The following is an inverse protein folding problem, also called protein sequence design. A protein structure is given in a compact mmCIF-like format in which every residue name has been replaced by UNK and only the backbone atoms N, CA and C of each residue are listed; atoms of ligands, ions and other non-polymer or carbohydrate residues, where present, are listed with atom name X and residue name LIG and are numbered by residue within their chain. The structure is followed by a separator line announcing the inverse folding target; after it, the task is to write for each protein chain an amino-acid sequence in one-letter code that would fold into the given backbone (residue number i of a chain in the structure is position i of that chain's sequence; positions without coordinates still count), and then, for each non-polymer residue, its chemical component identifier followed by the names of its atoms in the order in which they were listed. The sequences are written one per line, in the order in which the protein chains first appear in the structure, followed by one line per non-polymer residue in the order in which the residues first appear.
data_IF_066418606984
#
_entry.id   IF_066418606984
#
_cell.length_a   1.000
_cell.length_b   1.000
_cell.length_c   1.000
_cell.angle_alpha   90.00
_cell.angle_beta   90.00
_cell.angle_gamma   90.00
#
_symmetry.space_group_name_H-M   'P 1'
#
loop_
_entity.id
_entity.type
_entity.pdbx_description
1 polymer ?
#
# COMPACT_ATOMS: atom_id res chain seq x y z
N UNK A 1 17.14 0.10 23.45
CA UNK A 1 17.33 -0.41 21.92
C UNK A 1 16.27 0.39 21.58
N UNK A 2 16.03 1.44 20.76
CA UNK A 2 15.18 2.18 20.33
C UNK A 2 15.10 1.25 18.54
N UNK A 3 13.60 0.17 18.78
CA UNK A 3 13.35 -0.28 17.48
C UNK A 3 12.62 0.84 16.53
N UNK A 4 13.98 1.56 15.84
CA UNK A 4 13.66 2.16 14.27
C UNK A 4 13.33 1.04 13.39
N UNK A 5 12.08 0.58 13.57
CA UNK A 5 11.31 0.15 12.77
C UNK A 5 10.69 1.22 12.31
N UNK A 6 11.50 1.34 10.81
CA UNK A 6 11.23 1.69 9.86
C UNK A 6 9.94 0.90 9.43
N UNK A 7 8.49 1.20 9.82
CA UNK A 7 7.29 0.30 8.88
C UNK A 7 7.55 0.28 7.67
N UNK A 8 6.84 -0.80 7.23
CA UNK A 8 6.86 -0.94 5.33
C UNK A 8 5.44 -0.05 4.81
N UNK A 9 5.61 1.49 5.94
CA UNK A 9 4.44 2.10 5.34
C UNK A 9 4.99 3.07 4.81
N UNK A 10 3.99 3.85 4.23
CA UNK A 10 4.59 4.93 3.02
C UNK A 10 3.70 5.56 2.70
N UNK A 11 3.42 6.80 1.66
CA UNK A 11 2.55 7.37 0.94
C UNK A 11 2.98 7.32 -0.31
N UNK A 12 2.20 7.09 -1.73
CA UNK A 12 2.90 7.01 -2.83
C UNK A 12 1.47 7.86 -3.72
N UNK A 13 1.95 9.09 -4.00
CA UNK A 13 0.69 10.45 -4.45
C UNK A 13 -0.19 10.43 -3.52
N UNK A 14 -1.31 10.42 -3.52
CA UNK A 14 -2.12 10.62 -3.27
C UNK A 14 -2.75 8.87 -1.60
N UNK A 15 -2.09 7.94 -2.31
CA UNK A 15 -2.27 7.10 -1.90
C UNK A 15 -1.43 6.20 -0.20
N UNK A 16 -1.77 5.68 0.42
CA UNK A 16 -1.78 5.87 1.61
C UNK A 16 -1.24 4.19 1.95
N UNK A 17 -0.23 3.58 2.31
CA UNK A 17 -0.01 2.06 2.20
C UNK A 17 0.90 1.57 3.86
N UNK A 18 0.70 0.72 4.43
CA UNK A 18 1.14 -0.56 5.28
C UNK A 18 1.12 -1.59 5.38
N UNK A 19 2.53 -2.14 5.53
CA UNK A 19 2.40 -3.83 5.75
C UNK A 19 1.83 -3.88 7.28
N UNK A 20 0.76 -5.00 6.89
CA UNK A 20 0.17 -5.84 8.50
C UNK A 20 1.17 -7.05 8.73
N UNK A 21 2.25 -6.55 9.38
CA UNK A 21 3.29 -7.68 9.64
C UNK A 21 2.31 -9.30 10.42
N UNK A 22 1.42 -9.10 10.86
CA UNK A 22 0.21 -10.17 11.54
C UNK A 22 -0.02 -10.87 10.57
N UNK A 23 -0.58 -10.83 9.28
CA UNK A 23 -1.45 -11.22 8.44
C UNK A 23 0.02 -10.99 7.17
N UNK A 24 1.01 -10.56 7.01
CA UNK A 24 1.41 -10.46 5.74
C UNK A 24 1.07 -8.96 4.44
N UNK A 25 -0.15 -8.95 5.01
CA UNK A 25 -1.37 -8.48 3.99
C UNK A 25 -0.70 -6.75 3.82
N UNK A 26 -0.97 -6.29 2.40
CA UNK A 26 -0.85 -4.90 2.83
C UNK A 26 -1.74 -3.97 2.70
N UNK A 27 -2.25 -3.12 3.92
CA UNK A 27 -3.12 -2.31 3.34
C UNK A 27 -3.15 -0.68 2.78
N UNK A 28 -3.85 -0.89 2.11
CA UNK A 28 -3.39 0.40 1.02
C UNK A 28 -5.09 1.66 1.05
N UNK A 29 -5.04 2.61 1.69
CA UNK A 29 -6.02 3.65 1.61
C UNK A 29 -5.65 4.97 0.54
N UNK A 30 -6.57 4.79 0.09
CA UNK A 30 -7.13 5.42 -1.78
C UNK A 30 -7.53 6.48 -1.47
N UNK A 31 -6.88 7.83 -1.99
CA UNK A 31 -7.46 8.81 -2.14
C UNK A 31 -9.21 9.27 -1.58
N UNK A 32 -9.57 8.49 -2.23
CA UNK A 32 -11.04 8.27 -1.84
C UNK A 32 -11.66 8.19 -0.48
N UNK A 33 -10.40 7.10 0.27
CA UNK A 33 -10.76 7.04 1.41
C UNK A 33 -11.18 5.73 1.79
N UNK A 34 -11.56 4.76 0.48
CA UNK A 34 -11.85 3.94 0.82
C UNK A 34 -10.34 2.89 0.97
N UNK A 35 -10.26 1.21 1.30
CA UNK A 35 -9.64 0.58 1.60
C UNK A 35 -9.65 -0.79 0.81
N UNK A 36 -7.85 -1.00 0.38
CA UNK A 36 -8.12 -2.14 -0.29
C UNK A 36 -6.95 -3.10 0.62
N UNK A 37 -7.00 -4.66 0.67
CA UNK A 37 -6.06 -5.27 1.17
C UNK A 37 -5.22 -6.19 -0.47
N UNK A 38 -3.74 -6.01 -0.53
CA UNK A 38 -3.21 -6.52 -1.00
C UNK A 38 -2.65 -8.05 -0.40
N UNK A 39 -2.02 -8.91 -1.10
CA UNK A 39 -1.07 -10.01 -0.56
C UNK A 39 0.22 -9.21 -0.43
N UNK A 40 0.48 -9.75 0.55
CA UNK A 40 1.92 -9.71 1.14
C UNK A 40 3.25 -9.87 -0.13
N UNK A 41 4.20 -9.08 -0.18
CA UNK A 41 5.36 -9.80 -1.33
C UNK A 41 6.44 -8.67 -0.67
N UNK A 42 7.53 -9.66 -1.04
CA UNK A 42 8.89 -9.04 -0.59
C UNK A 42 9.19 -7.40 -1.05
N UNK A 43 8.23 -7.03 -2.35
CA UNK A 43 8.56 -5.79 -2.68
C UNK A 43 7.28 -4.93 -2.69
N UNK A 44 7.02 -4.39 -1.69
CA UNK A 44 5.65 -3.88 -0.89
C UNK A 44 5.31 -2.78 -2.12
N UNK A 45 6.40 -1.56 -2.05
CA UNK A 45 6.54 -0.78 -2.95
C UNK A 45 5.89 -0.77 -4.68
N UNK A 46 6.49 -1.45 -4.48
CA UNK A 46 6.59 -1.94 -6.56
C UNK A 46 5.14 -2.17 -5.97
N UNK A 47 4.50 -3.42 -5.35
CA UNK A 47 2.95 -3.80 -5.44
C UNK A 47 2.23 -2.67 -4.97
N UNK A 48 2.15 -1.84 -4.30
CA UNK A 48 1.44 -0.47 -4.33
C UNK A 48 1.44 0.38 -5.35
N UNK A 49 2.80 0.38 -5.90
CA UNK A 49 3.15 1.41 -7.42
C UNK A 49 1.97 0.45 -8.32
N UNK A 50 2.09 -0.68 -8.90
CA UNK A 50 1.73 -1.48 -9.72
C UNK A 50 0.17 -1.33 -9.67
N UNK A 51 -0.66 -1.55 -8.51
CA UNK A 51 -1.84 -1.39 -7.70
C UNK A 51 -2.39 0.02 -8.00
N UNK A 52 -1.97 1.28 -7.98
CA UNK A 52 -2.23 2.28 -7.73
C UNK A 52 -2.52 2.89 -9.63
N UNK A 53 -1.14 2.28 -10.16
CA UNK A 53 -1.46 2.62 -11.82
C UNK A 53 -2.52 1.73 -12.30
N UNK A 54 -2.96 0.49 -11.70
CA UNK A 54 -4.27 -0.11 -12.67
C UNK A 54 -5.34 0.62 -11.60
N UNK A 55 -5.92 1.06 -10.58
CA UNK A 55 -6.58 2.23 -10.04
C UNK A 55 -7.08 3.08 -10.79
N UNK A 56 -6.12 4.23 -11.01
CA UNK A 56 -6.17 5.03 -11.47
C UNK A 56 -6.33 4.94 -12.93
N UNK A 57 -6.24 4.05 -13.46
CA UNK A 57 -6.70 3.27 -15.04
C UNK A 57 -8.05 3.40 -15.15
N UNK A 58 -8.84 2.52 -13.78
CA UNK A 58 -10.17 1.91 -14.13
C UNK A 58 -11.41 3.20 -13.99
N UNK A 59 -10.34 4.03 -12.62
CA UNK A 59 -11.06 5.10 -12.52
C UNK A 59 -11.55 6.45 -13.39
N UNK A 60 -10.88 6.51 -14.78
CA UNK A 60 -11.20 7.34 -15.97
C UNK A 60 -12.40 6.29 -17.40
N UNK A 61 -13.29 5.51 -17.10
CA UNK A 61 -13.94 4.86 -17.66
C UNK A 61 -15.40 5.41 -17.94
#
# INVERSE_FOLDING_TARGET
MRLDMSEPSGKIGDYQYALVKQTGLIAIRRPDGSFRMLPGTNDVETAVRSFIELDSKTSSS
#
